data_IF_299814942711
#
_entry.id   IF_299814942711
#
_cell.length_a   1.000
_cell.length_b   1.000
_cell.length_c   1.000
_cell.angle_alpha   90.00
_cell.angle_beta   90.00
_cell.angle_gamma   90.00
#
_symmetry.space_group_name_H-M   'P 1'
#
loop_
_entity.id
_entity.type
_entity.pdbx_description
1 polymer ?
#
# COMPACT_ATOMS: atom_id res chain seq x y z
N UNK A 1 18.85 -6.30 -6.83
CA UNK A 1 19.56 -6.27 -5.90
C UNK A 1 19.27 -7.13 -4.16
N UNK A 2 19.59 -7.62 -3.72
CA UNK A 2 19.14 -8.38 -2.33
C UNK A 2 19.10 -7.72 -0.94
N UNK A 3 19.92 -6.58 -1.17
CA UNK A 3 19.73 -5.36 -0.10
C UNK A 3 18.39 -5.06 1.00
N UNK A 4 18.75 -4.97 2.20
CA UNK A 4 17.87 -3.94 2.41
C UNK A 4 18.12 -2.78 2.68
N UNK A 5 17.34 -1.82 2.56
CA UNK A 5 18.20 -0.21 2.53
C UNK A 5 17.86 -0.02 3.78
N UNK A 6 18.89 0.68 4.63
CA UNK A 6 18.16 1.00 6.04
C UNK A 6 18.23 2.42 6.09
N UNK A 7 18.70 3.14 5.28
CA UNK A 7 19.67 4.80 5.28
C UNK A 7 19.48 5.07 3.93
N UNK A 8 18.87 6.51 3.98
CA UNK A 8 18.94 7.73 2.44
C UNK A 8 19.45 8.84 3.47
N UNK A 9 20.32 9.02 2.42
CA UNK A 9 21.26 10.50 2.52
C UNK A 9 21.28 10.91 1.61
N UNK A 10 21.02 12.23 1.81
CA UNK A 10 21.51 13.49 0.32
C UNK A 10 22.43 14.32 0.42
N UNK A 11 23.43 13.70 -0.36
CA UNK A 11 25.29 13.92 -0.55
C UNK A 11 25.51 14.83 -1.99
N UNK A 12 26.04 15.95 -2.19
CA UNK A 12 25.77 16.80 -3.41
C UNK A 12 24.89 16.31 -4.58
N UNK A 13 23.96 16.95 -3.82
CA UNK A 13 22.37 17.00 -5.36
C UNK A 13 22.06 15.39 -5.23
N UNK A 14 22.44 14.53 -4.37
CA UNK A 14 22.30 13.18 -4.88
C UNK A 14 22.24 12.22 -3.80
N UNK A 15 21.27 11.62 -3.92
CA UNK A 15 20.59 10.52 -2.75
C UNK A 15 21.27 9.33 -2.66
N UNK A 16 22.33 8.88 -1.58
CA UNK A 16 22.41 7.72 -1.21
C UNK A 16 22.09 6.69 -0.63
N UNK A 17 21.81 5.64 -1.20
CA UNK A 17 21.05 4.26 -0.68
C UNK A 17 22.39 3.76 0.24
N UNK A 18 21.81 3.20 1.22
CA UNK A 18 23.18 3.14 2.41
C UNK A 18 22.63 1.36 2.66
N UNK A 19 23.56 0.91 3.11
CA UNK A 19 23.21 -0.69 3.76
C UNK A 19 24.60 -1.11 5.22
N UNK A 20 24.55 -1.28 5.96
CA UNK A 20 25.75 -1.00 7.21
C UNK A 20 26.78 0.20 6.34
N UNK A 21 26.34 1.06 6.38
CA UNK A 21 27.40 2.25 6.10
C UNK A 21 28.31 2.42 4.83
N UNK A 22 27.83 1.53 4.14
CA UNK A 22 27.82 1.11 2.29
C UNK A 22 27.15 1.98 1.82
N UNK A 23 27.42 2.46 0.93
CA UNK A 23 26.91 3.51 0.23
C UNK A 23 26.47 2.28 -0.68
N UNK A 24 25.20 1.68 -1.53
CA UNK A 24 24.79 0.72 -2.66
C UNK A 24 24.55 0.90 -4.04
N UNK A 25 23.97 2.77 -3.96
CA UNK A 25 23.25 3.13 -5.01
C UNK A 25 23.55 4.96 -4.63
N UNK A 26 23.68 5.61 -5.67
CA UNK A 26 23.15 6.80 -5.60
C UNK A 26 22.45 7.33 -7.11
N UNK A 27 21.32 8.27 -6.66
CA UNK A 27 20.90 9.07 -8.00
C UNK A 27 20.42 10.51 -7.49
N UNK A 28 20.23 11.20 -8.89
CA UNK A 28 19.54 12.44 -8.33
C UNK A 28 17.99 12.30 -7.68
N UNK A 29 17.48 11.15 -8.38
CA UNK A 29 15.90 11.16 -7.92
C UNK A 29 15.81 9.73 -7.06
N UNK A 30 14.96 9.52 -5.97
CA UNK A 30 14.84 8.54 -5.42
C UNK A 30 12.90 8.43 -4.96
N UNK A 31 12.87 7.06 -5.58
CA UNK A 31 10.97 6.83 -4.95
C UNK A 31 10.92 6.01 -4.08
N UNK A 32 10.12 6.11 -3.03
CA UNK A 32 10.10 5.40 -1.90
C UNK A 32 8.82 4.27 -2.11
N UNK A 33 8.99 3.34 -2.70
CA UNK A 33 7.78 2.43 -3.43
C UNK A 33 7.97 1.32 -1.96
N UNK A 34 8.60 1.32 -1.28
CA UNK A 34 8.16 0.04 -0.13
C UNK A 34 7.19 -0.20 0.41
N UNK A 35 5.87 0.03 0.62
CA UNK A 35 4.70 0.58 1.06
C UNK A 35 4.89 0.75 2.55
N UNK A 36 4.71 -0.35 3.72
CA UNK A 36 4.54 0.14 4.55
C UNK A 36 5.92 0.58 5.53
N UNK A 37 6.74 0.06 4.66
CA UNK A 37 8.28 -0.14 4.97
C UNK A 37 8.92 1.62 5.13
N UNK A 38 8.47 2.04 3.92
CA UNK A 38 8.98 3.40 3.90
C UNK A 38 9.17 4.30 4.85
N UNK A 39 7.92 3.78 5.73
CA UNK A 39 7.92 4.53 7.71
C UNK A 39 9.88 4.65 8.07
N UNK A 40 10.38 3.60 7.63
CA UNK A 40 11.66 3.86 8.07
C UNK A 40 12.63 4.54 7.62
N UNK A 41 12.31 5.60 6.92
CA UNK A 41 13.70 6.56 6.40
C UNK A 41 12.62 7.53 7.31
N UNK A 42 13.30 9.23 7.55
CA UNK A 42 13.10 10.06 8.60
C UNK A 42 11.88 11.24 8.01
N UNK A 43 12.27 11.19 6.42
CA UNK A 43 11.77 11.87 5.34
C UNK A 43 10.05 11.51 5.57
N UNK A 44 9.97 10.30 5.80
CA UNK A 44 8.46 9.21 5.36
C UNK A 44 8.23 9.17 6.54
N UNK A 45 8.58 9.30 7.78
CA UNK A 45 8.71 8.41 8.92
C UNK A 45 6.93 8.77 9.83
N UNK A 46 6.38 9.99 9.43
CA UNK A 46 5.73 10.75 9.25
C UNK A 46 3.97 10.35 8.90
N UNK A 47 4.09 9.65 7.80
CA UNK A 47 3.18 8.86 6.99
C UNK A 47 2.23 7.92 7.73
N UNK A 48 1.01 8.27 7.52
CA UNK A 48 -0.09 7.86 8.35
C UNK A 48 -0.20 6.28 7.45
N UNK A 49 0.67 5.55 7.02
CA UNK A 49 0.51 4.24 6.68
C UNK A 49 0.27 3.15 7.45
N UNK A 50 -0.89 1.91 7.59
CA UNK A 50 -1.24 1.30 8.26
C UNK A 50 -1.06 0.10 7.07
N UNK A 51 -0.74 -1.24 8.32
CA UNK A 51 -0.75 -2.90 7.68
C UNK A 51 -1.90 -3.29 7.87
N UNK A 52 -2.32 -4.09 6.83
CA UNK A 52 -3.25 -4.59 6.76
C UNK A 52 -3.57 -6.10 6.76
N UNK A 53 -2.97 -6.91 7.51
CA UNK A 53 -2.66 -8.41 7.38
C UNK A 53 -4.00 -9.26 6.20
N UNK A 54 -3.75 -10.11 5.60
CA UNK A 54 -4.54 -10.59 4.54
C UNK A 54 -4.00 -11.40 4.70
N UNK A 55 -4.66 -12.79 4.60
CA UNK A 55 -4.51 -14.38 4.50
C UNK A 55 -5.12 -14.85 3.56
N UNK A 56 -4.28 -15.21 2.56
CA UNK A 56 -5.42 -15.71 1.29
C UNK A 56 -5.17 -17.89 1.01
N UNK A 57 -6.16 -18.06 0.64
CA UNK A 57 -6.73 -19.64 0.96
C UNK A 57 -6.11 -20.24 -0.33
N UNK A 58 -5.82 -21.53 -0.74
CA UNK A 58 -5.80 -21.91 -2.34
C UNK A 58 -6.42 -22.99 -2.07
N UNK A 59 -7.77 -23.22 -3.04
CA UNK A 59 -8.37 -24.40 -2.86
C UNK A 59 -8.06 -25.49 -4.47
N UNK A 60 -7.51 -26.47 -4.14
CA UNK A 60 -7.33 -27.12 -5.48
C UNK A 60 -8.96 -27.38 -6.65
N UNK A 61 -8.26 -27.19 -7.73
CA UNK A 61 -9.52 -27.22 -8.65
C UNK A 61 -10.29 -28.57 -8.79
N UNK A 62 -11.38 -28.50 -8.67
CA UNK A 62 -12.37 -29.72 -9.01
C UNK A 62 -12.88 -30.28 -10.75
N UNK A 63 -13.09 -31.13 -11.06
CA UNK A 63 -14.18 -30.90 -12.33
C UNK A 63 -15.27 -30.35 -12.12
N UNK A 64 -16.03 -30.43 -10.73
CA UNK A 64 -16.86 -29.98 -10.58
C UNK A 64 -17.40 -28.27 -10.58
N UNK A 65 -15.63 -27.45 -10.04
CA UNK A 65 -15.13 -25.95 -10.11
C UNK A 65 -14.13 -25.76 -11.18
N UNK A 66 -14.50 -26.53 -11.71
CA UNK A 66 -13.45 -26.03 -12.98
C UNK A 66 -14.53 -25.29 -14.22
N UNK A 67 -15.86 -25.63 -13.90
CA UNK A 67 -17.05 -24.59 -14.64
C UNK A 67 -16.80 -22.48 -14.08
N UNK A 68 -16.65 -23.03 -12.82
CA UNK A 68 -15.89 -21.09 -12.58
C UNK A 68 -14.83 -20.56 -13.68
N UNK A 69 -15.22 -19.67 -14.64
CA UNK A 69 -14.95 -18.92 -15.64
C UNK A 69 -14.47 -17.08 -15.42
N UNK A 70 -15.17 -16.58 -14.05
CA UNK A 70 -15.11 -15.44 -13.66
C UNK A 70 -14.93 -15.74 -11.86
N UNK A 71 -14.17 -14.23 -11.59
CA UNK A 71 -14.64 -14.08 -10.00
C UNK A 71 -15.98 -14.45 -9.50
N UNK A 72 -16.11 -14.95 -8.72
CA UNK A 72 -17.55 -14.71 -7.85
C UNK A 72 -16.90 -14.06 -6.10
N UNK A 73 -17.83 -13.28 -5.96
CA UNK A 73 -17.63 -12.47 -4.62
C UNK A 73 -18.15 -11.31 -4.24
N UNK A 74 -17.85 -10.49 -3.16
CA UNK A 74 -18.93 -9.64 -2.78
C UNK A 74 -17.49 -8.56 -1.78
N UNK A 75 -17.99 -8.90 -0.55
CA UNK A 75 -16.82 -8.33 0.35
C UNK A 75 -15.18 -9.15 0.46
N UNK A 76 -15.06 -10.12 0.40
CA UNK A 76 -13.91 -11.02 -0.32
C UNK A 76 -14.62 -11.52 -1.77
N UNK A 77 -13.45 -12.51 -2.41
CA UNK A 77 -13.53 -13.26 -3.46
C UNK A 77 -13.14 -14.58 -3.73
N UNK A 78 -13.65 -15.06 -4.56
CA UNK A 78 -13.29 -16.43 -5.20
C UNK A 78 -13.04 -16.52 -6.80
N UNK A 79 -11.53 -16.66 -6.96
CA UNK A 79 -10.98 -15.87 -8.40
C UNK A 79 -10.91 -17.59 -9.33
N UNK A 80 -11.55 -17.44 -10.24
CA UNK A 80 -11.26 -19.23 -11.04
C UNK A 80 -9.59 -19.50 -11.21
N UNK A 81 -9.22 -21.28 -11.07
CA UNK A 81 -8.03 -21.78 -10.91
C UNK A 81 -7.60 -21.25 -11.77
N UNK A 82 -5.98 -20.72 -11.72
CA UNK A 82 -5.01 -20.69 -12.15
C UNK A 82 -3.70 -20.82 -11.65
N UNK A 83 -2.63 -22.39 -12.06
CA UNK A 83 -2.82 -23.22 -12.78
C UNK A 83 -3.55 -24.19 -12.00
N UNK A 84 -4.93 -24.89 -11.86
CA UNK A 84 -5.25 -25.76 -11.23
C UNK A 84 -5.72 -25.77 -9.61
N UNK A 85 -5.81 -23.95 -9.70
CA UNK A 85 -6.11 -23.53 -8.14
C UNK A 85 -7.00 -22.69 -7.87
N UNK A 86 -8.35 -22.74 -7.58
CA UNK A 86 -8.73 -21.36 -7.30
C UNK A 86 -7.83 -20.54 -5.62
N UNK A 87 -8.28 -18.71 -5.62
CA UNK A 87 -7.97 -18.55 -4.79
C UNK A 87 -8.72 -17.90 -4.35
N UNK A 88 -9.44 -17.88 -3.01
CA UNK A 88 -9.40 -17.25 -1.97
C UNK A 88 -9.27 -16.11 -1.46
N UNK A 89 -9.83 -14.52 -1.74
CA UNK A 89 -9.61 -13.23 -1.56
C UNK A 89 -9.37 -13.34 0.64
N UNK A 90 -8.14 -12.53 1.12
CA UNK A 90 -8.19 -12.99 2.24
C UNK A 90 -9.51 -11.79 2.98
N UNK A 91 -10.31 -12.93 4.26
CA UNK A 91 -10.21 -11.48 5.01
C UNK A 91 -9.41 -11.38 5.90
N UNK A 92 -10.03 -9.58 6.14
CA UNK A 92 -8.62 -8.79 6.81
C UNK A 92 -9.02 -8.74 8.40
N UNK A 93 -7.70 -8.92 8.65
CA UNK A 93 -7.24 -8.93 9.78
C UNK A 93 -6.70 -7.93 10.30
N UNK A 94 -6.97 -7.25 11.43
CA UNK A 94 -6.39 -5.87 11.92
C UNK A 94 -5.71 -6.73 13.44
N UNK A 95 -4.32 -5.84 13.75
CA UNK A 95 -3.74 -6.18 14.87
C UNK A 95 -2.73 -7.73 15.16
N UNK A 96 -2.81 -8.28 14.09
CA UNK A 96 -1.50 -9.51 13.70
C UNK A 96 -0.30 -9.00 12.34
N UNK A 97 0.56 -9.17 13.41
CA UNK A 97 1.73 -8.97 12.53
C UNK A 97 2.63 -9.87 12.11
N UNK A 98 1.63 -11.29 12.40
CA UNK A 98 2.47 -12.02 11.50
C UNK A 98 1.98 -12.44 10.40
N UNK A 99 3.24 -13.32 9.65
CA UNK A 99 3.10 -13.64 8.35
C UNK A 99 3.05 -15.36 7.72
N UNK A 100 2.85 -15.89 9.15
CA UNK A 100 2.34 -17.75 9.20
C UNK A 100 0.81 -17.63 8.55
N UNK A 101 0.60 -18.47 8.07
CA UNK A 101 -0.62 -18.92 7.60
C UNK A 101 -0.72 -19.68 8.85
N UNK A 102 -2.20 -19.31 8.91
CA UNK A 102 -3.23 -20.07 10.64
C UNK A 102 -4.27 -20.91 9.50
N UNK A 103 -4.53 -21.95 10.42
CA UNK A 103 -5.87 -22.51 10.41
C UNK A 103 -7.01 -22.32 10.62
N UNK A 104 -7.25 -21.34 11.62
CA UNK A 104 -8.18 -20.20 11.59
C UNK A 104 -8.62 -18.94 10.68
N UNK A 105 -7.07 -18.57 10.20
CA UNK A 105 -7.60 -17.84 8.44
C UNK A 105 -7.85 -18.62 7.55
N UNK A 106 -7.69 -20.15 7.18
CA UNK A 106 -8.30 -20.49 6.17
C UNK A 106 -9.47 -20.79 6.49
N UNK A 107 -10.08 -21.55 7.94
CA UNK A 107 -11.74 -21.54 8.41
C UNK A 107 -12.39 -20.49 7.86
N UNK A 108 -11.85 -18.89 8.68
CA UNK A 108 -12.70 -17.52 7.93
C UNK A 108 -12.71 -17.51 6.48
N UNK A 109 -11.75 -18.18 5.71
CA UNK A 109 -12.06 -17.48 4.40
C UNK A 109 -12.97 -18.84 3.89
N UNK A 110 -13.36 -19.64 4.49
CA UNK A 110 -14.31 -20.89 3.69
C UNK A 110 -15.38 -20.87 4.51
N UNK A 111 -15.92 -19.60 5.59
CA UNK A 111 -17.01 -19.50 6.16
C UNK A 111 -17.60 -18.28 4.85
N UNK A 112 -16.40 -17.85 4.77
CA UNK A 112 -16.83 -16.36 3.68
C UNK A 112 -16.98 -17.01 1.97
N UNK A 113 -16.44 -18.23 2.11
CA UNK A 113 -16.76 -18.93 0.80
C UNK A 113 -18.25 -18.94 0.49
N UNK A 114 -18.89 -20.24 1.74
CA UNK A 114 -20.01 -20.10 1.86
C UNK A 114 -20.91 -19.61 1.95
N UNK A 115 -20.78 -18.14 2.46
CA UNK A 115 -21.30 -17.16 2.72
C UNK A 115 -21.85 -16.44 0.98
N UNK A 116 -20.86 -16.39 0.25
CA UNK A 116 -20.42 -16.02 -1.03
C UNK A 116 -21.01 -16.91 -2.20
N UNK A 117 -21.46 -18.08 -1.71
CA UNK A 117 -21.39 -19.43 -2.96
C UNK A 117 -21.37 -20.49 -2.63
N UNK A 118 -22.50 -21.16 -1.71
CA UNK A 118 -22.79 -22.33 -1.09
C UNK A 118 -22.75 -23.36 -2.69
N UNK A 119 -23.03 -23.20 -3.49
CA UNK A 119 -23.01 -24.05 -4.78
C UNK A 119 -21.33 -24.30 -4.99
N UNK A 120 -20.61 -23.35 -5.25
CA UNK A 120 -18.98 -23.45 -5.33
C UNK A 120 -18.51 -23.94 -4.09
N UNK A 121 -18.90 -23.95 -2.76
CA UNK A 121 -17.94 -24.45 -1.39
C UNK A 121 -18.75 -26.04 -2.11
N UNK A 122 -20.14 -26.80 -2.41
CA UNK A 122 -20.11 -27.67 -2.51
C UNK A 122 -19.43 -28.15 -3.65
N UNK A 123 -19.24 -27.67 -4.83
CA UNK A 123 -18.72 -28.22 -5.74
C UNK A 123 -16.96 -28.25 -5.77
N UNK A 124 -16.09 -27.75 -4.75
CA UNK A 124 -15.45 -28.18 -4.52
C UNK A 124 -14.67 -29.49 -3.69
N UNK A 125 -15.86 -29.91 -2.82
CA UNK A 125 -15.60 -31.18 -1.74
C UNK A 125 -15.21 -30.96 -0.94
N UNK A 126 -16.20 -31.57 0.23
CA UNK A 126 -15.63 -31.09 2.01
C UNK A 126 -14.61 -32.21 2.11
N UNK A 127 -13.76 -33.11 1.32
CA UNK A 127 -12.60 -33.64 1.75
C UNK A 127 -11.56 -32.32 1.62
N UNK A 128 -11.37 -31.97 0.92
CA UNK A 128 -10.58 -30.67 0.47
C UNK A 128 -10.80 -29.29 1.44
N UNK A 129 -11.78 -29.35 1.75
CA UNK A 129 -11.97 -27.83 2.51
C UNK A 129 -11.41 -28.63 4.42
N UNK A 130 -10.04 -29.36 4.68
CA UNK A 130 -9.59 -28.84 5.84
C UNK A 130 -8.72 -27.91 6.05
N UNK A 131 -8.73 -26.95 6.85
CA UNK A 131 -8.27 -25.84 7.20
C UNK A 131 -6.62 -26.08 7.84
N UNK A 132 -6.35 -27.31 8.51
CA UNK A 132 -4.94 -27.64 8.88
C UNK A 132 -4.23 -28.31 7.83
N UNK A 133 -4.97 -28.60 6.69
CA UNK A 133 -3.74 -28.78 5.60
C UNK A 133 -4.00 -28.11 4.35
N UNK A 134 -4.46 -27.03 4.28
CA UNK A 134 -4.49 -25.74 3.48
C UNK A 134 -3.36 -24.92 3.28
N UNK A 135 -3.15 -24.66 1.68
CA UNK A 135 -2.16 -24.30 1.38
C UNK A 135 -2.60 -22.68 1.47
N UNK A 136 -1.60 -21.71 1.70
CA UNK A 136 -1.83 -20.22 1.08
C UNK A 136 -0.73 -19.42 1.40
N UNK A 137 -0.96 -18.02 1.37
CA UNK A 137 -0.23 -17.38 2.10
C UNK A 137 -0.57 -15.77 2.74
N UNK A 138 0.05 -15.48 3.54
CA UNK A 138 -0.33 -14.22 4.15
C UNK A 138 0.53 -12.99 3.92
N UNK A 139 0.16 -11.91 3.96
CA UNK A 139 0.93 -11.04 3.83
C UNK A 139 0.36 -9.84 4.12
N UNK A 140 1.01 -8.52 4.39
CA UNK A 140 0.10 -6.79 4.77
C UNK A 140 0.03 -5.86 2.89
N UNK A 141 -1.49 -5.59 3.71
CA UNK A 141 -2.06 -4.63 2.65
C UNK A 141 -1.31 -3.26 3.42
N UNK A 142 -0.60 -2.45 2.55
CA UNK A 142 -0.58 -1.08 2.94
C UNK A 142 -1.40 0.12 2.91
N UNK A 143 -2.60 0.92 3.66
CA UNK A 143 -3.26 1.91 2.76
C UNK A 143 -3.15 2.94 3.56
N UNK A 144 -3.83 3.64 3.44
CA UNK A 144 -3.92 5.56 4.28
C UNK A 144 -5.28 5.71 4.76
N UNK A 145 -5.39 6.52 5.39
CA UNK A 145 -6.37 6.63 6.39
C UNK A 145 -7.61 7.07 6.13
N UNK A 146 -7.76 7.28 4.53
CA UNK A 146 -8.35 8.30 3.72
C UNK A 146 -8.69 6.82 2.22
N UNK A 147 -7.75 6.01 1.85
CA UNK A 147 -7.81 5.08 1.45
C UNK A 147 -7.42 5.57 -0.30
N UNK A 148 -7.44 7.21 -0.33
CA UNK A 148 -6.46 7.33 -1.20
C UNK A 148 -4.93 7.13 -1.37
N UNK A 149 -4.20 6.49 -2.23
CA UNK A 149 -2.62 6.33 -2.26
C UNK A 149 -1.91 7.55 -1.97
N UNK A 150 -0.69 7.63 -1.45
CA UNK A 150 0.20 8.71 -0.80
C UNK A 150 1.49 8.41 -2.31
N UNK A 151 1.53 9.69 -2.83
CA UNK A 151 2.10 10.03 -4.13
C UNK A 151 2.33 11.18 -4.80
N UNK A 152 3.79 11.53 -4.69
CA UNK A 152 4.41 12.75 -5.01
C UNK A 152 6.13 13.18 -3.98
N UNK A 153 6.47 13.95 -4.10
CA UNK A 153 7.65 14.85 -3.52
C UNK A 153 7.11 14.73 -1.72
N UNK A 154 8.22 14.35 -1.34
CA UNK A 154 8.28 14.34 0.07
C UNK A 154 8.62 16.00 0.45
N UNK A 155 8.31 15.99 1.89
CA UNK A 155 8.53 17.21 2.41
C UNK A 155 9.33 17.52 3.20
N UNK A 156 10.79 18.50 3.68
CA UNK A 156 11.21 18.42 5.07
C UNK A 156 10.65 18.67 6.17
N UNK A 157 10.04 17.40 6.94
CA UNK A 157 9.23 17.19 7.87
C UNK A 157 9.29 19.07 9.02
N UNK A 158 10.68 19.32 9.41
CA UNK A 158 10.69 19.98 10.56
C UNK A 158 10.37 22.07 9.46
N UNK A 159 10.91 21.75 8.45
CA UNK A 159 10.22 23.25 7.74
C UNK A 159 9.26 23.08 7.05
N UNK A 160 8.52 22.03 6.77
CA UNK A 160 6.76 21.88 6.89
C UNK A 160 6.22 22.32 8.13
N UNK A 161 6.67 22.03 9.15
CA UNK A 161 5.97 22.55 10.58
C UNK A 161 6.03 23.70 10.53
N UNK A 162 7.24 24.28 10.03
CA UNK A 162 7.76 25.53 11.06
C UNK A 162 6.94 26.38 9.77
N UNK A 163 6.91 26.45 8.65
CA UNK A 163 6.32 27.31 7.61
C UNK A 163 4.89 27.22 7.64
N UNK A 164 4.03 25.92 7.83
CA UNK A 164 2.90 26.18 8.02
C UNK A 164 2.15 25.62 9.92
N UNK A 165 2.69 26.43 10.46
CA UNK A 165 2.73 26.52 11.92
C UNK A 165 1.24 27.03 12.63
N UNK A 166 1.03 28.37 11.43
CA UNK A 166 0.25 29.31 11.69
C UNK A 166 -1.34 28.32 12.03
N UNK A 167 -1.54 27.39 11.02
CA UNK A 167 -2.59 26.28 10.69
C UNK A 167 -3.06 25.52 12.14
N UNK A 168 -1.79 25.35 13.06
CA UNK A 168 -2.21 25.62 14.44
C UNK A 168 -3.33 26.16 15.20
N UNK A 169 -2.84 27.66 14.87
CA UNK A 169 -3.76 28.27 15.32
C UNK A 169 -4.94 28.47 15.10
N UNK A 170 -4.92 28.72 13.87
CA UNK A 170 -6.31 28.94 12.79
C UNK A 170 -6.09 28.36 11.25
N UNK A 171 -7.25 27.56 11.40
CA UNK A 171 -6.66 27.03 9.94
C UNK A 171 -7.56 27.46 8.76
N UNK A 172 -7.51 28.74 8.60
CA UNK A 172 -7.81 29.32 7.51
C UNK A 172 -6.94 30.17 7.00
N UNK A 173 -6.12 30.52 7.79
CA UNK A 173 -4.52 31.06 7.55
C UNK A 173 -3.79 30.06 6.79
N UNK A 174 -4.09 29.65 5.44
CA UNK A 174 -3.15 28.87 4.74
C UNK A 174 -2.01 29.91 4.16
N UNK A 175 -0.72 29.48 4.82
CA UNK A 175 0.36 30.40 4.04
C UNK A 175 0.34 30.63 2.78
N UNK A 176 0.88 31.41 2.60
CA UNK A 176 1.62 31.93 0.74
C UNK A 176 3.03 31.94 0.67
N UNK A 177 3.13 30.30 1.32
CA UNK A 177 4.59 30.08 1.18
C UNK A 177 5.06 28.58 0.31
N UNK A 178 5.75 28.35 -0.77
CA UNK A 178 6.15 26.73 -1.30
C UNK A 178 6.18 25.87 -0.56
N UNK A 179 5.78 24.72 -0.90
CA UNK A 179 6.10 23.38 -0.01
C UNK A 179 7.47 23.73 0.20
N UNK A 180 8.04 23.23 1.61
CA UNK A 180 9.56 23.02 1.58
C UNK A 180 9.77 21.48 1.23
N UNK A 181 9.83 21.14 0.05
CA UNK A 181 10.23 19.82 -0.73
C UNK A 181 11.70 19.41 -0.62
N UNK A 182 11.47 17.77 -0.66
CA UNK A 182 13.02 17.30 -0.45
C UNK A 182 13.29 17.11 -1.93
N UNK A 183 14.26 18.00 -2.32
CA UNK A 183 14.58 17.89 -3.99
C UNK A 183 14.53 16.14 -4.20
N UNK A 184 14.21 15.76 -5.65
CA UNK A 184 14.36 14.08 -5.78
C UNK A 184 14.09 13.28 -5.18
N UNK A 185 13.32 13.52 -3.82
CA UNK A 185 12.58 12.35 -3.15
C UNK A 185 11.31 12.32 -3.27
N UNK A 186 10.78 10.81 -3.99
CA UNK A 186 9.24 10.91 -3.79
C UNK A 186 8.61 9.93 -3.20
N UNK A 187 7.62 9.58 -2.89
CA UNK A 187 6.73 8.49 -2.17
C UNK A 187 5.71 7.85 -3.55
N UNK A 188 4.91 6.69 -3.18
CA UNK A 188 4.63 5.46 -4.07
C UNK A 188 3.91 4.67 -2.89
N UNK A 189 3.00 5.00 -2.39
CA UNK A 189 2.66 4.35 -1.41
C UNK A 189 0.61 4.25 -1.09
N UNK A 190 0.50 3.33 -0.18
CA UNK A 190 -0.74 3.96 1.00
C UNK A 190 -1.97 3.51 -0.12
N UNK A 191 -1.57 2.21 -1.38
CA UNK A 191 -2.61 1.69 -2.16
C UNK A 191 -3.80 0.94 -1.71
N UNK A 192 -3.44 0.41 -0.68
CA UNK A 192 -4.37 -0.57 0.30
C UNK A 192 -4.98 -1.38 -0.87
N UNK A 193 -5.76 -1.80 -1.09
CA UNK A 193 -6.86 -2.86 -2.16
C UNK A 193 -6.56 -2.93 -3.72
N UNK A 194 -6.78 -1.87 -3.91
CA UNK A 194 -6.38 -1.17 -5.27
C UNK A 194 -5.27 -0.94 -6.19
N UNK A 195 -4.22 -1.57 -5.37
CA UNK A 195 -3.00 -1.10 -6.19
C UNK A 195 -2.65 -1.47 -7.57
N UNK A 196 -3.32 -2.45 -7.69
CA UNK A 196 -3.31 -2.78 -9.33
C UNK A 196 -3.79 -1.88 -10.25
N UNK A 197 -4.59 -1.40 -10.10
CA UNK A 197 -5.75 -0.09 -10.59
C UNK A 197 -5.02 0.97 -10.33
N UNK A 198 -4.72 1.33 -9.19
CA UNK A 198 -4.11 2.98 -9.12
C UNK A 198 -2.28 2.97 -9.01
N UNK A 199 -1.73 1.50 -9.12
CA UNK A 199 -0.26 2.00 -8.85
C UNK A 199 0.13 1.91 -10.49
N UNK A 200 -0.26 2.03 -11.93
CA UNK A 200 0.14 2.05 -12.82
C UNK A 200 -0.01 3.97 -13.00
N UNK A 201 -1.41 4.68 -12.75
CA UNK A 201 -1.40 5.50 -12.92
C UNK A 201 -0.82 6.80 -11.35
N UNK A 202 -0.61 6.12 -10.87
CA UNK A 202 0.68 6.96 -9.47
C UNK A 202 1.98 6.62 -10.17
N UNK A 203 2.15 5.62 -11.20
CA UNK A 203 3.32 6.02 -11.71
C UNK A 203 3.33 6.77 -12.60
N UNK A 204 2.53 7.34 -13.54
CA UNK A 204 2.32 8.08 -14.66
C UNK A 204 2.38 9.74 -13.82
N UNK A 205 1.70 9.89 -13.04
CA UNK A 205 1.67 11.00 -12.19
C UNK A 205 3.20 11.44 -11.69
N UNK A 206 3.83 10.21 -11.36
CA UNK A 206 4.98 10.63 -10.29
C UNK A 206 6.25 11.17 -11.52
N UNK A 207 6.24 10.38 -13.05
CA UNK A 207 7.03 10.68 -13.63
C UNK A 207 6.62 11.76 -14.55
N UNK A 208 5.15 12.67 -14.69
CA UNK A 208 4.94 13.83 -14.70
C UNK A 208 5.97 14.96 -13.76
N UNK A 209 5.41 14.49 -12.85
CA UNK A 209 6.14 15.30 -11.41
C UNK A 209 7.66 15.10 -11.53
N UNK A 210 8.59 14.25 -11.84
CA UNK A 210 9.51 14.56 -11.99
C UNK A 210 10.33 15.16 -13.25
N UNK A 211 9.78 15.01 -14.01
CA UNK A 211 10.25 15.22 -15.56
C UNK A 211 9.20 17.22 -16.22
N UNK A 212 8.61 17.39 -14.99
CA UNK A 212 7.84 18.92 -15.58
C UNK A 212 7.25 18.40 -16.76
N UNK A 213 6.41 17.72 -16.96
CA UNK A 213 5.44 16.82 -17.96
C UNK A 213 3.67 17.46 -17.38
N UNK A 214 3.08 17.43 -18.22
CA UNK A 214 1.21 18.01 -18.28
C UNK A 214 0.96 16.45 -17.22
N UNK A 215 0.16 16.56 -16.19
CA UNK A 215 -0.26 15.66 -15.61
C UNK A 215 -1.51 15.06 -16.00
N UNK A 216 -1.34 13.33 -16.07
CA UNK A 216 -2.29 12.79 -16.29
C UNK A 216 -3.34 12.99 -16.21
N UNK A 217 -3.80 13.14 -15.06
CA UNK A 217 -5.14 13.40 -14.26
C UNK A 217 -5.02 15.10 -14.19
N UNK A 218 -6.59 15.79 -13.33
CA UNK A 218 -6.59 17.07 -13.07
C UNK A 218 -5.56 17.23 -11.71
N UNK A 219 -5.10 18.58 -12.19
CA UNK A 219 -4.51 18.89 -10.98
C UNK A 219 -4.99 18.56 -9.10
N UNK A 220 -6.37 18.67 -9.59
CA UNK A 220 -7.21 18.12 -7.49
C UNK A 220 -7.20 16.98 -7.45
N UNK A 221 -7.30 16.09 -8.51
CA UNK A 221 -6.90 14.63 -7.94
C UNK A 221 -5.41 14.67 -7.91
N UNK A 222 -4.19 14.99 -8.43
CA UNK A 222 -2.85 14.84 -8.50
C UNK A 222 -2.31 15.39 -6.81
N UNK A 223 -3.02 16.89 -6.25
CA UNK A 223 -2.92 16.93 -5.04
C UNK A 223 -3.77 16.54 -4.16
N UNK A 224 -4.95 15.89 -4.03
CA UNK A 224 -5.65 14.86 -3.57
C UNK A 224 -4.23 13.57 -3.21
N UNK A 225 -3.48 13.36 -3.96
CA UNK A 225 -2.80 11.98 -3.77
C UNK A 225 -1.28 12.27 -2.76
N UNK A 226 -1.25 13.92 -2.52
CA UNK A 226 0.05 14.44 -2.02
C UNK A 226 0.15 14.11 -0.80
N UNK A 227 1.57 13.38 -0.22
CA UNK A 227 1.76 13.26 1.07
C UNK A 227 1.41 14.59 2.41
N UNK A 228 1.85 15.24 1.93
CA UNK A 228 1.62 16.84 2.56
C UNK A 228 0.27 16.86 2.92
N UNK A 229 -0.54 16.17 2.42
CA UNK A 229 -2.03 16.58 3.16
C UNK A 229 -2.43 15.91 4.87
N UNK A 230 -1.48 15.27 4.97
CA UNK A 230 -1.48 14.38 6.00
C UNK A 230 -1.04 15.77 7.60
N UNK A 231 0.19 15.99 6.80
CA UNK A 231 0.65 16.88 7.81
C UNK A 231 -0.29 18.09 7.79
N UNK A 232 -0.63 18.90 6.49
CA UNK A 232 -1.75 19.92 6.55
C UNK A 232 -2.66 19.42 8.10
N UNK A 233 -3.35 18.30 7.51
CA UNK A 233 -4.31 17.69 8.82
C UNK A 233 -4.27 17.93 9.91
N UNK A 234 -2.84 17.25 10.30
CA UNK A 234 -2.17 16.95 11.47
C UNK A 234 -1.75 18.67 12.32
N UNK A 235 -1.71 19.44 11.53
CA UNK A 235 -1.23 20.93 12.24
C UNK A 235 -2.45 21.35 12.42
N UNK A 236 -3.49 21.46 11.62
CA UNK A 236 -4.98 21.88 11.75
C UNK A 236 -5.79 21.36 12.72
N UNK A 237 -5.66 20.05 13.57
CA UNK A 237 -5.91 19.20 14.13
C UNK A 237 -5.13 19.77 15.89
N UNK A 238 -3.91 20.69 16.01
CA UNK A 238 -2.89 20.67 16.75
C UNK A 238 -2.32 19.94 17.58
N UNK A 239 -1.98 18.84 16.30
CA UNK A 239 -0.91 17.64 16.79
C UNK A 239 0.63 18.03 16.24
#
# INVERSE_FOLDING_TARGET
THHDILQLHKVNEQWQECYNDQVLASAPVVILAGAAEVKRFPASSGLPLKRIRGQITQLVETPASAVLKTVVGSCVFCAPGRPRAHTLSPRLVFDNEGLTTTPQGHQGNLELLEEISPDLAHRLGDEQLNPDTMRGWAAFRCTSPDYLPIVGPLADPEQFASAYGVLRKDARQVPDVPCPWLDGLYVNSGHGSRGLITAPLSGEILAAWINDEPLPVSRAVAEACLPNRFGLRALIKGL
#
